data_IF_984543547295
#
_entry.id   IF_984543547295
#
_cell.length_a   1.000
_cell.length_b   1.000
_cell.length_c   1.000
_cell.angle_alpha   90.00
_cell.angle_beta   90.00
_cell.angle_gamma   90.00
#
_symmetry.space_group_name_H-M   'P 1'
#
loop_
_entity.id
_entity.type
_entity.pdbx_description
1 polymer ?
#
# COMPACT_ATOMS: atom_id res chain seq x y z
N UNK A 1 12.38 -9.78 35.94
CA UNK A 1 12.51 -8.55 35.68
C UNK A 1 12.65 -7.89 34.36
N UNK A 2 12.99 -8.42 33.14
CA UNK A 2 13.26 -7.88 31.64
C UNK A 2 12.20 -7.52 30.56
N UNK A 3 11.37 -8.12 30.37
CA UNK A 3 10.69 -8.17 29.41
C UNK A 3 9.21 -7.03 29.71
N UNK A 4 9.05 -6.81 30.74
CA UNK A 4 7.90 -5.66 31.18
C UNK A 4 8.59 -4.03 31.01
N UNK A 5 9.85 -4.10 31.77
CA UNK A 5 10.77 -2.86 31.34
C UNK A 5 11.03 -2.58 29.83
N UNK A 6 11.41 -3.24 29.01
CA UNK A 6 11.59 -3.18 27.64
C UNK A 6 10.20 -3.16 26.65
N UNK A 7 9.15 -3.50 27.15
CA UNK A 7 8.10 -3.63 26.62
C UNK A 7 7.10 -2.15 26.74
N UNK A 8 7.71 -1.20 28.32
CA UNK A 8 7.49 -0.31 28.61
C UNK A 8 7.85 0.63 27.55
N UNK A 9 9.87 0.57 27.77
CA UNK A 9 10.31 1.79 26.93
C UNK A 9 10.30 1.69 25.05
N UNK A 10 9.49 0.64 24.63
CA UNK A 10 9.03 0.22 23.70
C UNK A 10 8.08 1.02 23.58
N UNK A 11 6.72 1.31 24.20
CA UNK A 11 5.69 1.77 24.06
C UNK A 11 6.05 3.32 24.28
N UNK A 12 6.71 3.40 25.04
CA UNK A 12 7.24 5.03 25.26
C UNK A 12 7.61 5.89 24.11
N UNK A 13 8.96 5.11 23.50
CA UNK A 13 9.28 5.47 22.29
C UNK A 13 8.04 5.38 21.18
N UNK A 14 6.95 3.79 21.20
CA UNK A 14 5.89 4.51 20.00
C UNK A 14 5.00 5.91 20.32
N UNK A 15 4.83 6.36 21.55
CA UNK A 15 4.00 7.49 21.67
C UNK A 15 5.17 8.69 21.26
N UNK A 16 6.61 8.72 21.78
CA UNK A 16 7.45 9.77 21.15
C UNK A 16 6.99 9.82 19.53
N UNK A 17 7.41 8.47 18.97
CA UNK A 17 7.51 8.45 17.26
C UNK A 17 6.28 9.61 17.22
N UNK A 18 5.22 9.26 17.82
CA UNK A 18 4.09 9.46 16.97
C UNK A 18 3.51 11.16 17.29
N UNK A 19 4.01 11.47 17.99
CA UNK A 19 4.42 12.96 18.39
C UNK A 19 5.27 13.67 17.44
N UNK A 20 6.38 12.98 17.39
CA UNK A 20 7.28 13.54 16.12
C UNK A 20 6.98 13.80 14.71
N UNK A 21 6.03 12.19 14.59
CA UNK A 21 5.77 12.47 13.19
C UNK A 21 4.70 13.31 13.21
N UNK A 22 3.53 13.67 13.99
CA UNK A 22 2.30 15.09 13.90
C UNK A 22 3.20 16.29 14.15
N UNK A 23 4.41 16.21 14.24
CA UNK A 23 4.74 17.91 14.77
C UNK A 23 5.61 17.93 13.07
N UNK A 24 6.18 17.12 12.65
CA UNK A 24 6.94 17.24 11.55
C UNK A 24 5.81 17.20 10.45
N UNK A 25 4.67 16.71 10.28
CA UNK A 25 3.72 16.82 9.35
C UNK A 25 3.08 18.59 9.44
N UNK A 26 2.79 18.83 10.64
CA UNK A 26 2.40 20.30 10.62
C UNK A 26 3.44 21.30 10.32
N UNK A 27 5.12 21.03 10.23
CA UNK A 27 5.89 21.76 9.72
C UNK A 27 5.86 21.83 8.30
N UNK A 28 6.18 20.52 7.85
CA UNK A 28 5.56 20.38 6.14
C UNK A 28 4.44 21.24 5.99
N UNK A 29 3.69 21.05 6.51
CA UNK A 29 2.06 21.74 5.84
C UNK A 29 2.53 23.54 5.45
N UNK A 30 3.23 24.02 7.09
CA UNK A 30 3.80 25.31 6.78
C UNK A 30 4.54 25.43 6.23
N UNK A 31 5.40 24.69 5.64
CA UNK A 31 6.20 25.19 4.09
C UNK A 31 5.58 24.79 3.05
N UNK A 32 4.93 23.85 3.04
CA UNK A 32 4.23 24.09 1.77
C UNK A 32 3.63 25.34 1.36
N UNK A 33 2.40 25.63 2.40
CA UNK A 33 2.41 27.21 2.58
C UNK A 33 2.90 28.34 1.92
N UNK A 34 4.15 28.52 2.00
CA UNK A 34 5.43 29.18 1.98
C UNK A 34 5.50 29.45 0.71
N UNK A 35 5.76 27.84 0.33
CA UNK A 35 6.01 27.11 -1.42
C UNK A 35 5.14 27.90 -2.49
N UNK A 36 4.16 27.35 -1.75
CA UNK A 36 3.02 27.41 -2.78
C UNK A 36 2.86 29.43 -3.06
N UNK A 37 2.68 29.84 -1.96
CA UNK A 37 2.69 31.11 -2.24
C UNK A 37 3.76 31.63 -2.79
N UNK A 38 5.41 31.26 -2.73
CA UNK A 38 6.19 32.00 -3.36
C UNK A 38 6.30 31.30 -4.64
N UNK A 39 5.24 30.37 -5.31
CA UNK A 39 5.09 29.91 -6.51
C UNK A 39 3.93 30.70 -7.05
N UNK A 40 2.56 31.29 -6.64
CA UNK A 40 1.92 31.98 -7.06
C UNK A 40 2.72 33.86 -7.00
N UNK A 41 3.80 33.79 -6.29
CA UNK A 41 3.96 35.43 -6.77
C UNK A 41 4.95 35.28 -7.86
N UNK A 42 5.67 33.73 -7.89
CA UNK A 42 6.89 33.67 -9.13
C UNK A 42 5.96 33.91 -10.69
N UNK A 43 4.62 32.80 -10.68
CA UNK A 43 3.83 33.24 -11.80
C UNK A 43 3.32 34.41 -12.05
N UNK A 44 3.22 35.51 -11.16
CA UNK A 44 2.96 37.04 -11.36
C UNK A 44 3.63 37.70 -12.03
N UNK A 45 4.90 37.38 -12.08
CA UNK A 45 6.33 38.00 -12.78
C UNK A 45 6.75 37.38 -13.72
N UNK A 46 7.12 38.25 -14.97
CA UNK A 46 8.45 37.51 -15.50
C UNK A 46 9.83 37.18 -15.31
N UNK A 47 9.32 35.59 -14.55
CA UNK A 47 10.48 35.13 -14.30
C UNK A 47 10.78 34.01 -15.32
N UNK A 48 11.94 33.18 -14.80
CA UNK A 48 12.15 32.43 -16.22
C UNK A 48 11.91 31.15 -15.87
N UNK A 49 11.57 30.47 -16.87
CA UNK A 49 10.58 28.78 -16.44
C UNK A 49 11.76 27.66 -15.63
N UNK A 50 12.53 27.90 -15.43
CA UNK A 50 13.53 26.83 -14.54
C UNK A 50 12.94 27.61 -12.69
N UNK A 51 12.80 28.82 -12.59
CA UNK A 51 12.59 29.08 -10.96
C UNK A 51 11.32 28.14 -10.64
N UNK A 52 10.39 28.33 -11.79
CA UNK A 52 9.07 28.19 -11.36
C UNK A 52 8.74 26.58 -11.31
N UNK A 53 9.71 26.06 -12.35
CA UNK A 53 10.32 24.41 -11.97
C UNK A 53 10.92 23.86 -10.92
N UNK A 54 11.50 24.31 -10.55
CA UNK A 54 12.58 24.68 -8.94
C UNK A 54 11.51 24.60 -8.05
N UNK A 55 10.81 25.64 -7.66
CA UNK A 55 9.76 25.44 -6.98
C UNK A 55 8.78 24.34 -7.22
N UNK A 56 7.90 23.84 -8.35
CA UNK A 56 7.33 22.60 -8.64
C UNK A 56 7.75 21.59 -8.08
N UNK A 57 9.11 20.86 -8.26
CA UNK A 57 10.00 20.06 -7.64
C UNK A 57 9.71 20.19 -6.10
N UNK A 58 10.44 21.70 -5.49
CA UNK A 58 10.00 21.54 -4.06
C UNK A 58 9.12 20.98 -3.41
N UNK A 59 7.64 21.90 -4.12
CA UNK A 59 6.35 21.12 -3.35
C UNK A 59 5.57 19.90 -3.37
N UNK A 60 6.48 19.42 -4.67
CA UNK A 60 6.16 17.76 -4.57
C UNK A 60 7.11 17.14 -4.09
N UNK A 61 7.99 17.23 -3.46
CA UNK A 61 9.07 16.78 -2.49
C UNK A 61 8.36 17.22 -1.20
N UNK A 62 7.92 18.41 -0.56
CA UNK A 62 7.23 18.17 -0.13
C UNK A 62 6.09 17.16 0.86
N UNK A 63 4.91 17.27 -0.21
CA UNK A 63 3.89 16.44 -0.66
C UNK A 63 4.32 15.09 -1.01
N UNK A 64 5.55 14.47 -1.04
CA UNK A 64 5.92 13.14 -1.05
C UNK A 64 6.07 12.66 0.75
N UNK A 65 7.46 13.56 0.88
CA UNK A 65 7.34 13.55 2.41
C UNK A 65 6.50 13.52 3.46
N UNK A 66 5.16 14.67 3.54
CA UNK A 66 4.06 14.71 4.07
C UNK A 66 3.53 12.89 4.04
N UNK A 67 3.28 12.62 2.48
CA UNK A 67 2.51 11.66 2.61
C UNK A 67 3.30 10.09 3.64
N UNK A 68 5.09 9.87 3.23
CA UNK A 68 5.69 8.92 3.46
C UNK A 68 5.62 9.08 5.07
N UNK A 69 5.53 10.44 6.13
CA UNK A 69 5.57 10.28 7.45
C UNK A 69 3.89 10.10 8.19
N UNK A 70 2.84 10.12 6.85
CA UNK A 70 1.64 9.89 7.15
C UNK A 70 1.74 8.47 7.44
N UNK A 71 1.88 7.64 6.39
CA UNK A 71 2.28 6.24 6.23
C UNK A 71 2.74 5.33 7.51
N UNK A 72 3.82 6.51 8.18
CA UNK A 72 4.76 5.69 9.42
C UNK A 72 4.11 6.18 10.56
N UNK A 73 3.17 7.35 10.29
CA UNK A 73 1.90 7.49 11.36
C UNK A 73 0.54 6.39 11.54
N UNK A 74 0.31 5.84 10.41
CA UNK A 74 -0.54 5.03 10.01
C UNK A 74 -0.17 3.48 10.66
N UNK A 75 1.04 3.20 10.30
CA UNK A 75 1.64 1.64 10.91
C UNK A 75 1.71 1.93 12.32
N UNK A 76 2.15 2.57 12.86
CA UNK A 76 2.32 2.97 14.22
C UNK A 76 1.18 2.76 15.46
N UNK A 77 -0.20 3.30 14.54
CA UNK A 77 -1.81 2.95 15.05
C UNK A 77 -2.58 1.63 15.40
N UNK A 78 -3.37 1.57 16.55
CA UNK A 78 -3.74 0.38 16.63
C UNK A 78 -5.30 0.47 15.72
N UNK A 79 -4.89 -1.01 14.86
CA UNK A 79 -6.09 -1.31 13.77
C UNK A 79 -7.66 -1.79 14.15
N UNK A 80 -8.57 -0.55 14.09
CA UNK A 80 -9.75 -1.16 14.63
C UNK A 80 -10.26 -1.42 13.29
N UNK A 81 -10.94 -2.82 13.39
CA UNK A 81 -11.19 -3.66 12.02
C UNK A 81 -12.84 -3.41 12.31
N UNK A 82 -13.56 -2.42 11.28
CA UNK A 82 -15.38 -2.41 10.90
C UNK A 82 -15.78 -3.88 10.26
N UNK A 83 -15.70 -4.96 10.46
CA UNK A 83 -16.42 -6.36 9.86
C UNK A 83 -17.42 -6.08 9.25
N UNK A 84 -17.23 -6.75 8.68
CA UNK A 84 -18.75 -7.32 7.76
C UNK A 84 -19.10 -8.20 7.61
N UNK A 85 -20.25 -9.31 7.81
CA UNK A 85 -20.22 -10.63 8.43
C UNK A 85 -20.61 -11.65 6.88
N UNK A 86 -20.25 -10.69 5.57
CA UNK A 86 -20.60 -11.47 4.33
C UNK A 86 -20.10 -10.74 3.11
N UNK A 87 -18.64 -10.57 2.92
CA UNK A 87 -17.66 -9.75 2.45
C UNK A 87 -17.40 -10.39 0.84
N UNK A 88 -17.44 -10.21 -0.10
CA UNK A 88 -16.95 -10.72 -1.52
C UNK A 88 -15.74 -10.01 -1.96
N UNK A 89 -14.57 -10.52 -1.73
CA UNK A 89 -13.31 -10.37 -1.73
C UNK A 89 -12.78 -10.28 -3.20
N UNK A 90 -13.64 -10.79 -4.08
CA UNK A 90 -13.64 -11.15 -5.19
C UNK A 90 -13.88 -9.78 -5.93
N UNK A 91 -15.00 -9.03 -5.84
CA UNK A 91 -15.73 -7.88 -6.10
C UNK A 91 -14.61 -6.58 -5.70
N UNK A 92 -14.49 -7.43 -4.25
CA UNK A 92 -13.26 -5.63 -3.76
C UNK A 92 -12.02 -5.59 -4.92
N UNK A 93 -11.26 -6.56 -4.99
CA UNK A 93 -10.36 -6.88 -6.27
C UNK A 93 -10.84 -6.02 -7.44
N UNK A 94 -11.77 -6.35 -7.60
CA UNK A 94 -12.35 -6.17 -9.20
C UNK A 94 -12.16 -4.91 -9.36
N UNK A 95 -12.83 -3.94 -8.54
CA UNK A 95 -13.07 -2.69 -8.15
C UNK A 95 -11.50 -2.00 -8.10
N UNK A 96 -10.57 -2.83 -7.53
CA UNK A 96 -9.14 -1.97 -6.98
C UNK A 96 -8.88 -1.68 -8.09
N UNK A 97 -8.60 -3.34 -9.03
CA UNK A 97 -7.78 -3.19 -10.42
C UNK A 97 -8.78 -2.71 -11.39
N UNK A 98 -9.72 -2.37 -11.71
CA UNK A 98 -10.31 -1.20 -12.58
C UNK A 98 -10.11 -0.09 -12.45
N UNK A 99 -10.15 0.72 -10.70
CA UNK A 99 -9.35 1.92 -10.52
C UNK A 99 -7.64 2.10 -11.11
N UNK A 100 -7.48 1.18 -11.00
CA UNK A 100 -5.71 1.38 -11.16
C UNK A 100 -5.65 0.89 -12.86
N UNK A 101 -6.23 0.04 -13.67
CA UNK A 101 -6.21 0.27 -14.89
C UNK A 101 -6.99 0.96 -15.79
N UNK A 102 -7.88 1.78 -14.75
CA UNK A 102 -8.22 3.32 -15.19
C UNK A 102 -7.68 4.64 -15.29
N UNK A 103 -6.36 4.54 -14.79
CA UNK A 103 -5.65 5.75 -14.34
C UNK A 103 -4.72 5.91 -15.29
N UNK A 104 -5.40 7.13 -16.51
CA UNK A 104 -4.17 7.12 -17.11
C UNK A 104 -3.24 8.26 -16.99
N UNK A 105 -2.84 7.97 -15.69
CA UNK A 105 -1.18 9.11 -15.19
C UNK A 105 -0.75 7.89 -14.80
N UNK A 106 -0.71 7.07 -15.79
CA UNK A 106 0.09 5.63 -16.00
C UNK A 106 0.04 5.46 -17.60
N UNK A 107 2.09 5.62 -17.93
CA UNK A 107 1.75 5.71 -19.30
C UNK A 107 1.15 4.60 -20.37
N UNK A 108 0.49 5.05 -21.17
CA UNK A 108 -0.94 4.51 -21.87
C UNK A 108 -0.34 3.82 -23.01
N UNK A 109 0.58 3.56 -23.54
CA UNK A 109 1.58 2.75 -24.10
C UNK A 109 1.20 1.43 -24.16
N UNK A 110 0.94 0.66 -22.75
CA UNK A 110 0.79 -0.97 -22.96
C UNK A 110 -0.68 -1.20 -21.74
N UNK A 111 -1.29 -1.94 -22.32
CA UNK A 111 -2.98 -1.85 -22.24
C UNK A 111 -2.85 -2.69 -20.71
N UNK A 112 -4.31 -2.50 -20.12
CA UNK A 112 -4.47 -3.23 -18.65
C UNK A 112 -3.46 -3.58 -17.63
N UNK A 113 -2.45 -3.05 -16.88
CA UNK A 113 -1.55 -3.24 -16.37
C UNK A 113 -1.72 -4.41 -15.18
N UNK A 114 -2.92 -5.08 -15.27
CA UNK A 114 -3.19 -6.21 -14.30
C UNK A 114 -4.36 -6.38 -14.77
N UNK A 115 -4.62 -7.93 -15.30
CA UNK A 115 -5.23 -8.77 -15.14
C UNK A 115 -5.47 -10.07 -13.74
N UNK A 116 -6.65 -10.33 -13.80
CA UNK A 116 -7.77 -11.00 -12.87
C UNK A 116 -7.97 -12.16 -13.20
N UNK A 117 -7.46 -13.39 -13.02
CA UNK A 117 -7.53 -14.86 -13.67
C UNK A 117 -8.28 -15.63 -12.44
N UNK A 118 -9.30 -15.57 -12.40
CA UNK A 118 -10.68 -15.77 -10.90
C UNK A 118 -10.87 -17.05 -11.12
N UNK A 119 -11.21 -18.00 -10.05
CA UNK A 119 -12.12 -19.23 -10.21
C UNK A 119 -13.38 -18.86 -10.40
N UNK A 120 -14.58 -19.52 -10.66
CA UNK A 120 -15.78 -18.64 -10.80
C UNK A 120 -16.59 -19.11 -9.46
N UNK A 121 -15.99 -18.88 -8.10
CA UNK A 121 -16.61 -19.42 -7.00
C UNK A 121 -16.69 -18.08 -6.08
N UNK A 122 -17.55 -17.00 -5.46
CA UNK A 122 -17.21 -16.19 -4.78
C UNK A 122 -16.40 -16.37 -3.59
N UNK A 123 -15.65 -15.30 -3.14
CA UNK A 123 -14.47 -15.45 -2.19
C UNK A 123 -15.26 -14.57 -1.00
N UNK A 124 -16.32 -15.07 -0.19
CA UNK A 124 -16.95 -14.39 1.00
C UNK A 124 -16.01 -14.86 2.01
N UNK A 125 -15.80 -13.63 2.59
CA UNK A 125 -14.91 -13.32 3.88
C UNK A 125 -15.83 -12.47 5.05
N UNK A 126 -15.51 -12.39 6.44
CA UNK A 126 -15.79 -11.53 7.37
C UNK A 126 -14.33 -10.17 7.41
N UNK A 127 -14.87 -9.29 6.80
CA UNK A 127 -13.85 -7.94 6.46
C UNK A 127 -14.06 -6.88 6.71
N UNK A 128 -13.41 -6.07 7.15
CA UNK A 128 -13.48 -4.27 6.73
C UNK A 128 -13.36 -4.10 5.08
N UNK A 129 -14.23 -4.42 4.14
CA UNK A 129 -13.97 -3.98 3.06
C UNK A 129 -13.34 -2.39 2.28
N UNK A 130 -13.37 -1.33 3.18
CA UNK A 130 -12.70 -0.35 3.15
C UNK A 130 -10.95 -0.43 3.55
N UNK A 131 -10.25 -1.13 4.67
CA UNK A 131 -9.13 -1.30 4.88
C UNK A 131 -8.72 -2.51 4.05
N UNK A 132 -9.62 -3.57 3.98
CA UNK A 132 -8.69 -4.53 2.59
C UNK A 132 -9.17 -3.94 1.21
N UNK A 133 -9.56 -2.82 0.73
CA UNK A 133 -9.55 -2.27 -0.48
C UNK A 133 -8.13 -1.36 -0.86
N UNK A 134 -7.74 -0.73 0.32
CA UNK A 134 -6.50 0.20 0.33
C UNK A 134 -5.32 -0.90 0.21
N UNK A 135 -5.54 -1.89 1.37
CA UNK A 135 -4.29 -2.92 1.52
C UNK A 135 -4.04 -3.65 0.13
N UNK A 136 -5.01 -4.00 -0.61
CA UNK A 136 -5.29 -4.66 -1.92
C UNK A 136 -4.43 -4.20 -3.29
N UNK A 137 -4.60 -2.54 -2.45
CA UNK A 137 -4.36 -1.35 -3.54
C UNK A 137 -2.67 -1.38 -3.61
N UNK A 138 -2.59 -1.40 -2.23
CA UNK A 138 -1.13 -0.92 -2.31
C UNK A 138 -0.51 -2.24 -2.65
N UNK A 139 -0.90 -3.43 -2.29
CA UNK A 139 -0.40 -4.61 -2.73
C UNK A 139 0.13 -4.89 -4.48
N UNK A 140 -1.22 -4.50 -5.33
CA UNK A 140 -1.12 -4.22 -6.40
C UNK A 140 -0.45 -3.24 -7.18
N UNK A 141 -0.23 -2.02 -6.82
CA UNK A 141 0.44 -1.16 -6.79
C UNK A 141 2.09 -1.28 -6.86
N UNK A 142 2.50 -2.24 -5.37
CA UNK A 142 3.79 -2.89 -5.28
C UNK A 142 3.97 -3.80 -6.25
N UNK A 143 2.93 -4.67 -6.46
CA UNK A 143 3.55 -5.85 -7.61
C UNK A 143 3.66 -5.38 -8.87
N UNK A 144 2.85 -4.07 -9.73
CA UNK A 144 3.07 -3.78 -11.19
C UNK A 144 4.63 -2.94 -10.86
N UNK A 145 5.09 -2.08 -9.92
CA UNK A 145 6.66 -1.33 -9.59
C UNK A 145 8.10 -2.78 -9.47
N UNK A 146 7.34 -3.94 -8.69
CA UNK A 146 8.29 -4.95 -8.69
C UNK A 146 8.38 -5.37 -10.27
N UNK A 147 7.37 -5.62 -10.79
CA UNK A 147 7.21 -6.51 -12.02
C UNK A 147 7.85 -5.58 -13.49
N UNK A 148 7.51 -4.08 -13.27
CA UNK A 148 8.06 -3.42 -14.38
C UNK A 148 9.59 -3.16 -14.15
N UNK A 149 9.83 -2.72 -12.91
CA UNK A 149 11.70 -2.78 -12.56
C UNK A 149 12.41 -3.38 -13.14
N UNK A 150 12.03 -4.90 -13.45
CA UNK A 150 12.51 -5.74 -14.30
C UNK A 150 12.79 -5.78 -15.17
N UNK A 151 12.04 -4.71 -16.40
CA UNK A 151 11.79 -4.72 -17.84
C UNK A 151 10.77 -5.52 -18.44
N UNK A 152 10.02 -5.79 -17.61
CA UNK A 152 8.97 -6.73 -18.07
C UNK A 152 7.85 -6.01 -18.83
N UNK A 153 7.10 -6.91 -20.43
CA UNK A 153 6.61 -6.13 -21.01
C UNK A 153 5.05 -7.08 -20.67
N UNK A 154 3.98 -6.39 -21.03
CA UNK A 154 3.20 -7.07 -20.58
C UNK A 154 1.91 -6.55 -19.61
N UNK A 155 1.02 -7.68 -19.51
CA UNK A 155 0.04 -7.41 -18.04
C UNK A 155 0.72 -8.43 -16.58
N UNK A 156 0.12 -7.76 -15.42
CA UNK A 156 0.37 -8.63 -14.59
C UNK A 156 -0.77 -9.32 -14.12
N UNK A 157 -0.56 -10.63 -13.97
CA UNK A 157 -1.69 -11.43 -13.61
C UNK A 157 -1.76 -11.74 -11.78
N UNK A 158 -3.19 -11.66 -11.64
CA UNK A 158 -3.15 -12.32 -10.62
C UNK A 158 -4.48 -12.76 -10.11
N UNK A 159 -3.92 -13.86 -9.63
CA UNK A 159 -4.56 -15.23 -9.47
C UNK A 159 -5.65 -15.24 -8.44
N UNK A 160 -6.60 -15.62 -8.25
CA UNK A 160 -7.58 -15.64 -7.19
C UNK A 160 -8.61 -17.45 -7.22
N UNK A 161 -8.07 -18.09 -6.36
CA UNK A 161 -8.83 -18.96 -6.12
C UNK A 161 -8.98 -19.77 -4.32
N UNK A 162 -9.33 -21.03 -4.39
CA UNK A 162 -9.25 -21.69 -3.05
C UNK A 162 -8.51 -22.15 -2.44
N UNK A 163 -7.66 -22.33 -1.59
CA UNK A 163 -7.28 -23.31 -1.20
C UNK A 163 -7.89 -24.13 -0.12
N UNK A 164 -8.29 -25.24 0.10
CA UNK A 164 -9.00 -25.82 0.93
C UNK A 164 -7.47 -26.70 2.05
N UNK A 165 -7.47 -26.48 3.00
CA UNK A 165 -6.88 -27.44 3.97
C UNK A 165 -7.93 -28.22 4.66
N UNK A 166 -7.80 -29.36 5.10
CA UNK A 166 -8.73 -30.72 6.20
C UNK A 166 -9.50 -29.55 6.82
N UNK A 167 -8.97 -28.37 7.87
CA UNK A 167 -10.14 -27.66 8.72
C UNK A 167 -9.99 -25.98 8.40
N UNK A 168 -9.78 -25.69 7.35
CA UNK A 168 -10.03 -24.06 6.86
C UNK A 168 -10.43 -24.13 5.16
N UNK A 169 -11.00 -23.12 5.30
CA UNK A 169 -11.07 -22.89 3.32
C UNK A 169 -10.81 -21.13 3.23
N UNK A 170 -9.32 -21.07 2.86
CA UNK A 170 -8.80 -19.89 2.67
C UNK A 170 -8.69 -19.20 1.45
N UNK A 171 -9.00 -18.04 1.08
CA UNK A 171 -9.23 -17.42 -0.24
C UNK A 171 -7.56 -16.72 -0.13
N UNK A 172 -7.15 -17.47 -1.32
CA UNK A 172 -6.00 -16.67 -2.14
C UNK A 172 -6.29 -15.47 -3.36
N UNK A 173 -5.33 -14.86 -3.29
CA UNK A 173 -5.08 -14.04 -4.35
C UNK A 173 -3.32 -13.75 -4.22
N UNK A 174 -2.89 -14.29 -5.76
CA UNK A 174 -1.61 -14.42 -5.97
C UNK A 174 -1.18 -12.87 -7.03
N UNK A 175 -0.22 -11.88 -6.76
CA UNK A 175 0.23 -11.67 -7.69
C UNK A 175 0.88 -12.22 -8.21
N UNK A 176 1.30 -12.68 -9.88
CA UNK A 176 2.63 -13.72 -10.06
C UNK A 176 3.71 -12.65 -10.82
N UNK A 177 4.97 -12.49 -9.81
CA UNK A 177 5.96 -11.78 -10.66
C UNK A 177 6.35 -13.50 -10.97
N UNK A 178 8.02 -13.10 -12.27
CA UNK A 178 8.33 -14.02 -12.87
C UNK A 178 9.14 -14.69 -12.28
N UNK A 179 10.22 -13.73 -10.89
CA UNK A 179 11.17 -14.21 -10.27
C UNK A 179 11.33 -14.06 -9.09
N UNK A 180 11.99 -14.39 -8.47
CA UNK A 180 12.54 -14.68 -7.11
C UNK A 180 12.85 -13.01 -6.97
N UNK A 181 12.30 -12.04 -5.62
CA UNK A 181 12.58 -11.23 -4.99
C UNK A 181 13.68 -11.86 -3.86
N UNK A 182 15.08 -10.97 -3.50
CA UNK A 182 15.69 -11.62 -2.46
C UNK A 182 15.53 -11.00 -1.26
N UNK A 183 13.97 -10.51 -0.90
CA UNK A 183 13.64 -10.34 0.09
C UNK A 183 11.75 -10.63 0.20
N UNK A 184 11.48 -10.83 1.63
CA UNK A 184 10.08 -10.64 1.57
C UNK A 184 9.72 -9.14 1.70
N UNK A 185 9.10 -8.18 0.57
CA UNK A 185 8.64 -6.50 0.83
C UNK A 185 7.39 -6.75 1.76
N UNK A 186 6.82 -7.72 2.11
CA UNK A 186 5.87 -7.35 3.30
C UNK A 186 6.15 -7.25 4.67
N UNK A 187 7.44 -7.75 4.79
CA UNK A 187 8.22 -7.52 6.18
C UNK A 187 9.66 -7.10 6.40
N UNK A 188 9.47 -5.82 5.54
CA UNK A 188 10.25 -4.82 5.09
C UNK A 188 10.43 -3.41 5.01
N UNK A 189 11.29 -2.83 5.66
CA UNK A 189 11.31 -1.04 5.88
C UNK A 189 12.37 -0.70 4.98
N UNK A 190 12.79 -0.91 4.05
CA UNK A 190 13.82 -0.60 3.34
C UNK A 190 13.64 0.82 2.49
N UNK A 191 12.25 1.04 1.97
CA UNK A 191 11.77 2.50 1.71
C UNK A 191 10.66 2.36 1.61
N UNK A 192 9.38 3.33 1.33
CA UNK A 192 8.05 3.49 1.45
C UNK A 192 7.22 2.98 0.57
N UNK A 193 7.64 2.45 -0.48
CA UNK A 193 7.14 0.77 -0.79
C UNK A 193 6.87 -0.68 -0.23
N UNK A 194 7.69 -0.83 0.69
CA UNK A 194 7.59 -1.70 1.54
C UNK A 194 7.58 -1.38 2.54
N UNK A 195 7.42 -0.12 3.00
CA UNK A 195 6.23 0.38 4.15
C UNK A 195 5.23 0.17 3.92
N UNK A 196 4.62 0.74 2.73
CA UNK A 196 3.34 0.37 2.31
C UNK A 196 2.89 -0.96 2.08
N UNK A 197 3.40 -2.04 2.23
CA UNK A 197 3.48 -3.78 1.71
C UNK A 197 3.01 -3.85 2.95
N UNK A 198 4.02 -3.85 3.96
CA UNK A 198 4.19 -4.01 5.33
C UNK A 198 2.98 -3.64 6.27
N UNK A 199 2.05 -2.44 5.24
CA UNK A 199 1.30 -1.72 6.76
C UNK A 199 0.05 -2.63 5.99
N UNK A 200 0.06 -3.12 4.54
CA UNK A 200 -1.05 -4.20 3.72
C UNK A 200 -0.66 -5.14 4.78
N UNK A 201 0.15 -5.66 4.57
CA UNK A 201 0.34 -7.18 5.39
C UNK A 201 -0.51 -7.23 6.73
N UNK A 202 0.03 -6.41 7.36
CA UNK A 202 -0.40 -6.01 9.19
C UNK A 202 -2.28 -5.82 9.18
N UNK A 203 -2.91 -5.34 8.10
CA UNK A 203 -4.30 -5.13 8.00
C UNK A 203 -4.49 -6.28 7.49
N UNK A 204 -4.05 -7.44 6.81
CA UNK A 204 -4.67 -8.74 6.18
C UNK A 204 -4.18 -9.72 7.17
N UNK A 205 -3.03 -9.20 8.23
CA UNK A 205 -3.43 -10.22 9.36
C UNK A 205 -4.29 -10.08 10.17
N UNK A 206 -4.72 -8.78 10.49
CA UNK A 206 -5.61 -8.36 11.59
C UNK A 206 -6.69 -8.90 10.93
N UNK A 207 -7.36 -8.84 9.72
CA UNK A 207 -8.17 -10.05 9.50
C UNK A 207 -8.12 -11.84 9.53
N UNK A 208 -7.04 -11.93 10.49
CA UNK A 208 -6.59 -13.73 10.61
C UNK A 208 -5.96 -14.35 9.00
N UNK A 209 -5.90 -13.37 8.19
CA UNK A 209 -5.23 -13.57 6.93
C UNK A 209 -3.83 -14.06 7.04
N UNK A 210 -3.04 -14.08 6.40
CA UNK A 210 -1.81 -13.97 5.71
C UNK A 210 -1.28 -12.68 4.30
N UNK A 211 0.03 -12.59 4.86
CA UNK A 211 0.70 -12.11 3.69
C UNK A 211 2.31 -12.09 3.21
N UNK A 212 2.79 -12.94 2.41
CA UNK A 212 3.91 -13.49 2.18
C UNK A 212 4.17 -13.75 1.04
N UNK A 213 5.88 -13.35 0.79
CA UNK A 213 6.27 -13.77 -0.59
C UNK A 213 6.44 -15.07 -0.65
N UNK A 214 5.95 -15.67 -1.97
CA UNK A 214 6.26 -17.22 -2.15
C UNK A 214 6.16 -17.72 -3.62
N UNK A 215 7.19 -18.23 -4.36
CA UNK A 215 7.82 -18.57 -5.08
C UNK A 215 7.34 -18.06 -6.85
N UNK A 216 8.04 -16.70 -6.65
CA UNK A 216 7.98 -15.52 -7.52
C UNK A 216 6.40 -15.00 -7.35
N UNK A 217 5.94 -14.84 -6.45
CA UNK A 217 4.54 -13.84 -6.28
C UNK A 217 4.22 -13.43 -5.36
N UNK A 218 3.81 -12.53 -4.89
CA UNK A 218 2.68 -12.24 -3.15
C UNK A 218 1.71 -12.77 -3.43
N UNK A 219 1.54 -13.66 -2.49
CA UNK A 219 0.33 -13.90 -1.85
C UNK A 219 -0.60 -13.23 -0.98
N UNK A 220 -1.96 -13.28 -0.61
CA UNK A 220 -2.28 -12.93 0.00
C UNK A 220 -3.29 -14.30 0.46
N UNK A 221 -3.39 -14.83 1.68
CA UNK A 221 -4.86 -15.67 2.53
C UNK A 221 -5.60 -15.10 2.86
N UNK A 222 -6.86 -15.21 3.24
CA UNK A 222 -7.93 -14.54 3.60
C UNK A 222 -8.62 -16.24 4.11
N UNK A 223 -9.05 -15.60 5.56
CA UNK A 223 -9.87 -17.05 6.24
C UNK A 223 -11.65 -16.65 5.33
N UNK A 224 -12.13 -17.73 5.21
CA UNK A 224 -13.54 -17.44 4.31
C UNK A 224 -14.41 -18.01 5.42
N UNK A 225 -15.68 -17.29 5.15
CA UNK A 225 -16.60 -17.97 5.54
C UNK A 225 -17.36 -19.08 5.05
N UNK A 226 -17.77 -20.51 5.84
CA UNK A 226 -18.52 -21.22 5.80
C UNK A 226 -19.35 -21.58 5.12
#
# INVERSE_FOLDING_TARGET
MSESEDNHSLQALGRASVQIVHDLKNQLNGLKLYATFLRKRLEKGERPADELETIGKLIAGIDRTAADLSLLSEYGQPLELKKRAATDVQQILRGVVEKLNADASAPAAEGRVIIIEAEAAPLVAEVDAALLAESLKSISIGAVKLFRARKKEGPLKVHLGIEASDQRHDGIIDWHLLDSVDHDPFHSFAGTDEIRLSLAAKVIEAHGGSAERRNGFLRVRLPLVK
#
